data_IF_316332963763
#
_entry.id   IF_316332963763
#
_cell.length_a   1.000
_cell.length_b   1.000
_cell.length_c   1.000
_cell.angle_alpha   90.00
_cell.angle_beta   90.00
_cell.angle_gamma   90.00
#
_symmetry.space_group_name_H-M   'P 1'
#
loop_
_entity.id
_entity.type
_entity.pdbx_description
1 polymer ?
#
# COMPACT_ATOMS: atom_id res chain seq x y z
N UNK A 1 -7.45 -4.38 15.34
CA UNK A 1 -7.04 -4.66 13.80
C UNK A 1 -6.62 -5.69 13.85
N UNK A 2 -7.38 -6.22 12.36
CA UNK A 2 -6.89 -7.77 12.26
C UNK A 2 -5.60 -7.99 12.00
N UNK A 3 -4.69 -7.90 12.55
CA UNK A 3 -3.17 -8.69 12.12
C UNK A 3 -3.20 -9.79 11.09
N UNK A 4 -3.71 -10.68 11.17
CA UNK A 4 -3.87 -11.35 9.28
C UNK A 4 -4.12 -11.04 8.07
N UNK A 5 -4.69 -9.54 8.28
CA UNK A 5 -5.49 -8.95 7.04
C UNK A 5 -4.15 -7.91 6.17
N UNK A 6 -3.76 -7.01 7.22
CA UNK A 6 -2.78 -6.21 7.01
C UNK A 6 -1.05 -6.62 7.52
N UNK A 7 -0.25 -6.22 6.79
CA UNK A 7 1.24 -5.99 7.27
C UNK A 7 0.89 -4.78 7.83
N UNK A 8 1.53 -5.13 9.25
CA UNK A 8 1.83 -3.97 10.69
C UNK A 8 3.07 -3.69 10.73
N UNK A 9 4.08 -4.66 10.03
CA UNK A 9 5.24 -4.27 10.04
C UNK A 9 6.42 -3.47 8.94
N UNK A 10 7.17 -3.30 8.57
CA UNK A 10 7.37 -2.66 7.16
C UNK A 10 7.54 -3.82 6.19
N UNK A 11 7.32 -4.57 5.42
CA UNK A 11 7.74 -5.64 4.11
C UNK A 11 8.53 -5.17 3.44
N UNK A 12 9.59 -4.05 3.43
CA UNK A 12 10.56 -3.52 2.44
C UNK A 12 10.38 -3.88 1.00
N UNK A 13 9.47 -4.66 0.49
CA UNK A 13 9.66 -5.15 -0.65
C UNK A 13 8.04 -5.74 -1.05
N UNK A 14 7.22 -5.19 -1.57
CA UNK A 14 5.80 -6.05 -1.97
C UNK A 14 6.31 -6.19 -3.72
N UNK A 15 4.90 -7.43 -3.88
CA UNK A 15 4.82 -7.19 -5.29
C UNK A 15 2.92 -7.24 -5.37
N UNK A 16 2.44 -6.74 -5.89
CA UNK A 16 0.88 -6.47 -6.39
C UNK A 16 0.09 -8.08 -6.72
N UNK A 17 -0.78 -8.46 -6.26
CA UNK A 17 -1.27 -9.37 -6.09
C UNK A 17 -3.02 -9.29 -7.58
N UNK A 18 -3.02 -8.08 -7.71
CA UNK A 18 -4.15 -7.65 -8.43
C UNK A 18 -3.33 -5.98 -8.48
N UNK A 19 -4.30 -5.49 -9.37
CA UNK A 19 -3.83 -4.33 -9.86
C UNK A 19 -4.54 -3.48 -8.55
N UNK A 20 -3.22 -2.64 -8.16
CA UNK A 20 -3.38 -1.63 -7.43
C UNK A 20 -3.48 -0.30 -7.69
N UNK A 21 -2.91 1.17 -7.52
CA UNK A 21 -3.18 1.93 -7.43
C UNK A 21 -2.65 3.21 -6.59
N UNK A 22 -1.95 3.79 -6.80
CA UNK A 22 -1.35 4.85 -5.60
C UNK A 22 -2.04 6.19 -5.40
N UNK A 23 -2.08 6.70 -4.20
CA UNK A 23 -2.51 7.12 -3.82
C UNK A 23 -1.36 8.82 -2.62
N UNK A 24 -1.43 9.65 -2.83
CA UNK A 24 -0.57 10.59 -2.22
C UNK A 24 -1.20 11.03 -0.91
N UNK A 25 -2.31 10.56 -0.43
CA UNK A 25 -2.50 10.30 0.92
C UNK A 25 -3.00 9.26 1.44
N UNK A 26 -3.02 8.68 3.15
CA UNK A 26 -3.41 7.56 3.46
C UNK A 26 -4.85 7.21 3.41
N UNK A 27 -5.75 8.15 2.94
CA UNK A 27 -6.97 7.87 2.78
C UNK A 27 -7.24 7.79 0.81
N UNK A 28 -7.66 6.62 1.02
CA UNK A 28 -7.74 6.39 -0.56
C UNK A 28 -9.23 6.78 -0.81
N UNK A 29 -9.41 7.85 -1.35
CA UNK A 29 -10.32 8.38 -1.53
C UNK A 29 -10.43 8.96 -3.23
N UNK A 30 -10.78 9.18 -4.06
CA UNK A 30 -10.74 9.25 -5.83
C UNK A 30 -10.09 10.69 -5.77
N UNK A 31 -9.91 11.26 -5.27
CA UNK A 31 -9.06 12.79 -4.80
C UNK A 31 -8.03 12.79 -4.34
N UNK A 32 -7.40 11.54 -3.77
CA UNK A 32 -6.00 11.49 -3.50
C UNK A 32 -5.33 10.47 -4.16
N UNK A 33 -6.27 9.66 -5.11
CA UNK A 33 -5.54 9.05 -6.45
C UNK A 33 -4.77 9.46 -7.17
N UNK A 34 -3.46 9.20 -7.49
CA UNK A 34 -2.30 10.18 -7.91
C UNK A 34 -2.34 10.02 -9.89
N UNK A 35 -3.42 9.32 -10.43
CA UNK A 35 -3.35 8.27 -11.73
C UNK A 35 -2.90 7.53 -11.83
N UNK A 36 -1.36 6.91 -11.00
CA UNK A 36 -0.94 5.82 -10.81
C UNK A 36 -1.34 4.36 -10.88
N UNK A 37 -1.83 3.27 -11.48
CA UNK A 37 -2.54 2.60 -11.67
C UNK A 37 -1.30 1.43 -12.40
N UNK A 38 -1.21 0.33 -11.45
CA UNK A 38 -0.28 -0.67 -11.81
C UNK A 38 -0.81 -1.75 -11.56
N UNK A 39 -0.62 -2.73 -12.78
CA UNK A 39 -1.17 -4.19 -12.70
C UNK A 39 -0.65 -5.12 -11.72
N UNK A 40 -1.21 -6.59 -11.70
CA UNK A 40 -1.02 -7.89 -11.21
C UNK A 40 0.31 -8.14 -11.38
N UNK A 41 1.72 -8.33 -10.13
CA UNK A 41 2.91 -8.65 -10.49
C UNK A 41 3.74 -7.62 -10.45
N UNK A 42 3.37 -6.05 -10.20
CA UNK A 42 4.22 -5.01 -10.05
C UNK A 42 5.16 -4.66 -8.85
N UNK A 43 6.09 -5.06 -8.27
CA UNK A 43 7.06 -4.54 -7.69
C UNK A 43 6.90 -3.30 -7.17
N UNK A 44 6.66 -3.20 -5.64
CA UNK A 44 7.56 -1.66 -4.81
C UNK A 44 8.55 -1.76 -4.01
N UNK A 45 9.24 -0.79 -3.73
CA UNK A 45 10.12 -0.68 -2.92
C UNK A 45 9.57 -0.10 -1.65
N UNK A 46 9.52 -0.62 -0.08
CA UNK A 46 8.26 0.43 0.68
C UNK A 46 9.66 1.04 1.51
N UNK A 47 9.49 2.31 1.53
CA UNK A 47 10.52 3.36 2.14
C UNK A 47 9.93 3.18 3.66
N UNK A 48 8.42 2.91 4.11
CA UNK A 48 7.85 3.44 5.68
C UNK A 48 6.73 3.38 5.43
N UNK A 49 5.87 3.35 7.15
CA UNK A 49 3.90 2.47 6.88
C UNK A 49 3.43 4.20 7.72
N UNK A 50 2.59 4.41 7.12
CA UNK A 50 1.48 4.88 8.12
C UNK A 50 0.42 4.45 8.03
N UNK A 51 -0.45 4.84 9.06
CA UNK A 51 -1.92 4.68 9.31
C UNK A 51 -3.35 5.71 8.97
N UNK A 52 -4.11 5.62 8.38
CA UNK A 52 -5.29 6.44 8.57
C UNK A 52 -5.89 6.46 10.11
N UNK A 53 -6.92 7.88 10.47
CA UNK A 53 -7.25 7.98 11.59
C UNK A 53 -7.54 7.43 12.57
N UNK A 54 -8.52 5.94 11.73
CA UNK A 54 -8.99 5.06 12.16
C UNK A 54 -7.92 3.71 12.35
N UNK A 55 -6.55 3.96 12.05
CA UNK A 55 -5.28 2.98 12.53
C UNK A 55 -5.22 1.89 11.50
N UNK A 56 -5.93 2.17 9.95
CA UNK A 56 -5.74 1.61 9.07
C UNK A 56 -4.31 1.28 8.27
N UNK A 57 -3.23 0.31 8.38
CA UNK A 57 -1.71 0.86 8.31
C UNK A 57 -1.51 1.19 6.29
N UNK A 58 -1.05 1.65 5.98
CA UNK A 58 -0.55 2.10 4.62
C UNK A 58 0.72 1.72 4.06
N UNK A 59 0.99 1.68 3.02
CA UNK A 59 2.74 1.26 2.98
C UNK A 59 2.91 2.51 1.84
N UNK A 60 4.17 3.24 2.26
CA UNK A 60 4.83 4.68 1.62
C UNK A 60 5.77 3.65 0.63
N UNK A 61 5.68 3.89 -0.73
CA UNK A 61 6.45 3.24 -1.79
C UNK A 61 8.12 4.35 -1.36
N UNK A 62 9.12 4.07 -1.99
CA UNK A 62 10.42 5.32 -2.87
C UNK A 62 9.81 6.44 -3.07
N UNK A 63 8.74 6.39 -3.77
CA UNK A 63 8.73 7.46 -4.58
C UNK A 63 7.63 8.58 -3.85
N UNK A 64 7.19 8.01 -2.51
CA UNK A 64 6.46 9.02 -1.61
C UNK A 64 4.71 8.76 -1.48
N UNK A 65 4.54 8.09 -2.16
CA UNK A 65 3.09 7.69 -2.56
C UNK A 65 2.62 6.08 -1.55
N UNK A 66 1.26 6.19 -1.50
CA UNK A 66 0.86 4.87 -0.94
C UNK A 66 -0.01 4.07 -1.26
N UNK A 67 0.44 2.73 -0.70
CA UNK A 67 -0.39 1.69 -1.51
C UNK A 67 -0.88 0.83 -0.15
N UNK A 68 -1.81 -0.22 -0.48
CA UNK A 68 -2.49 -0.79 0.62
C UNK A 68 -1.72 -1.75 1.35
N UNK A 69 -1.56 -1.58 2.61
CA UNK A 69 -1.13 -2.98 3.46
C UNK A 69 -2.22 -3.87 3.26
N UNK A 70 -3.24 -4.10 2.65
CA UNK A 70 -3.60 -5.44 2.46
C UNK A 70 -2.87 -7.14 2.33
N UNK A 71 -2.80 -7.51 2.92
CA UNK A 71 -2.37 -9.01 2.12
C UNK A 71 -3.21 -9.77 1.25
N UNK A 72 -4.12 -9.44 0.63
CA UNK A 72 -4.97 -9.82 -0.07
C UNK A 72 -4.61 -9.20 -1.44
N UNK A 73 -4.10 -7.87 -1.55
CA UNK A 73 -4.05 -7.19 -2.65
C UNK A 73 -2.23 -7.09 -2.72
N UNK A 74 -1.87 -7.47 -1.93
CA UNK A 74 0.37 -7.41 -2.13
C UNK A 74 0.59 -8.05 -1.13
N UNK A 75 1.65 -8.54 -1.29
CA UNK A 75 2.32 -9.94 -0.89
C UNK A 75 3.78 -9.18 -0.38
N UNK A 76 4.75 -9.37 0.82
CA UNK A 76 5.40 -9.66 1.17
C UNK A 76 6.98 -10.06 -0.15
N UNK A 77 8.57 -9.50 -0.38
CA UNK A 77 8.87 -10.70 -1.63
C UNK A 77 10.08 -10.46 -0.85
#
# INVERSE_FOLDING_TARGET
>A
LNKNTYYTENPKKIKTLVQCDLYNSVDFTASHKTGGTYPKGTVFTISSMAKTKGGTPRLKTKSGYYITANKKFVKKI
#
